data_IF_118766396410
#
_entry.id   IF_118766396410
#
_cell.length_a   1.000
_cell.length_b   1.000
_cell.length_c   1.000
_cell.angle_alpha   90.00
_cell.angle_beta   90.00
_cell.angle_gamma   90.00
#
_symmetry.space_group_name_H-M   'P 1'
#
loop_
_entity.id
_entity.type
_entity.pdbx_description
1 polymer ?
#
# COMPACT_ATOMS: atom_id res chain seq x y z
N UNK A 1 4.18 35.78 8.75
CA UNK A 1 2.88 34.78 8.40
C UNK A 1 4.12 33.32 8.53
N UNK A 2 3.42 32.58 9.37
CA UNK A 2 3.97 30.98 8.90
C UNK A 2 3.76 30.76 7.23
N UNK A 3 4.99 30.30 6.73
CA UNK A 3 5.46 29.83 5.35
C UNK A 3 4.64 28.34 5.77
N UNK A 4 3.75 28.39 4.89
CA UNK A 4 3.28 27.30 4.43
C UNK A 4 4.39 25.95 4.35
N UNK A 5 4.38 24.70 5.06
CA UNK A 5 5.08 23.74 5.18
C UNK A 5 5.15 23.53 3.58
N UNK A 6 6.64 22.59 3.11
CA UNK A 6 6.60 22.50 1.88
C UNK A 6 7.26 20.62 1.86
N UNK A 7 6.82 19.58 0.85
CA UNK A 7 7.01 18.46 1.01
C UNK A 7 8.32 18.26 1.58
N UNK A 8 9.05 18.85 0.81
CA UNK A 8 10.47 18.66 1.12
C UNK A 8 11.27 19.01 2.56
N UNK A 9 10.35 19.95 2.93
CA UNK A 9 10.55 20.47 4.60
C UNK A 9 10.26 19.39 5.59
N UNK A 10 8.82 18.47 5.14
CA UNK A 10 8.65 17.68 5.96
C UNK A 10 9.59 16.54 5.74
N UNK A 11 9.83 16.30 4.50
CA UNK A 11 10.89 15.11 4.53
C UNK A 11 12.38 15.53 5.35
N UNK A 12 12.58 16.51 5.19
CA UNK A 12 14.05 16.87 5.82
C UNK A 12 13.45 16.94 7.22
N UNK A 13 12.45 17.13 8.11
CA UNK A 13 11.82 16.89 9.53
C UNK A 13 11.99 15.82 9.93
N UNK A 14 11.47 14.93 9.25
CA UNK A 14 11.04 13.38 9.31
C UNK A 14 12.43 12.19 9.48
N UNK A 15 13.12 13.01 8.09
CA UNK A 15 14.79 12.42 8.22
C UNK A 15 15.46 12.79 9.27
N UNK A 16 15.36 13.45 9.99
CA UNK A 16 15.70 14.04 11.47
C UNK A 16 15.45 13.44 12.36
N UNK A 17 14.11 12.76 12.41
CA UNK A 17 13.94 12.14 13.43
C UNK A 17 13.78 10.51 13.05
N UNK A 18 13.92 9.84 11.98
CA UNK A 18 14.52 8.35 11.22
C UNK A 18 15.10 7.82 12.31
N UNK A 19 16.69 8.35 12.63
CA UNK A 19 17.47 7.47 13.35
C UNK A 19 17.07 7.39 14.50
N UNK A 20 16.26 8.29 15.43
CA UNK A 20 15.58 7.76 16.90
C UNK A 20 14.70 6.46 16.71
N UNK A 21 13.97 6.35 15.77
CA UNK A 21 12.75 5.50 15.30
C UNK A 21 13.88 4.03 15.43
N UNK A 22 14.59 3.88 14.29
CA UNK A 22 15.55 3.26 13.95
C UNK A 22 16.37 2.80 15.31
N UNK A 23 17.15 3.44 15.95
CA UNK A 23 17.60 3.24 17.29
C UNK A 23 17.18 2.51 18.32
N UNK A 24 15.55 3.37 18.47
CA UNK A 24 14.64 2.48 19.73
C UNK A 24 13.87 0.81 19.10
N UNK A 25 14.04 0.73 17.84
CA UNK A 25 13.93 -0.69 17.22
C UNK A 25 15.51 -1.89 16.97
N UNK A 26 16.17 -0.95 17.63
CA UNK A 26 17.51 -1.80 17.55
C UNK A 26 17.86 -2.05 18.99
N UNK A 27 17.77 -1.14 20.11
CA UNK A 27 17.85 -1.44 21.13
C UNK A 27 16.35 -2.43 21.73
N UNK A 28 15.59 -2.30 20.83
CA UNK A 28 14.23 -3.66 21.44
C UNK A 28 14.94 -4.78 20.57
N UNK A 29 15.28 -5.49 19.90
CA UNK A 29 15.65 -6.12 19.26
C UNK A 29 17.20 -6.59 20.08
N UNK A 30 17.88 -5.89 20.51
CA UNK A 30 18.79 -6.17 21.22
C UNK A 30 18.34 -6.72 22.79
N UNK A 31 17.23 -6.43 23.12
CA UNK A 31 17.02 -6.71 24.62
C UNK A 31 16.09 -7.89 24.62
N UNK A 32 15.46 -8.21 23.48
CA UNK A 32 14.67 -9.86 23.32
C UNK A 32 16.35 -10.29 23.26
N UNK A 33 16.99 -10.05 21.95
CA UNK A 33 17.73 -11.20 22.03
C UNK A 33 18.97 -11.76 23.60
N UNK A 34 18.90 -10.36 24.43
CA UNK A 34 19.58 -10.76 25.33
C UNK A 34 18.95 -11.47 26.81
N UNK A 35 17.63 -11.26 26.18
CA UNK A 35 16.38 -12.29 27.32
C UNK A 35 16.43 -13.73 27.12
N UNK A 36 16.47 -13.97 25.81
CA UNK A 36 16.74 -14.96 25.06
C UNK A 36 17.86 -15.63 25.14
N UNK A 37 18.79 -15.41 25.62
CA UNK A 37 20.11 -16.02 25.42
C UNK A 37 20.36 -16.20 27.16
N UNK A 38 20.40 -17.11 27.50
CA UNK A 38 21.18 -17.97 28.48
C UNK A 38 22.34 -17.36 28.39
N UNK A 39 23.75 -17.41 29.37
CA UNK A 39 24.88 -17.37 29.17
C UNK A 39 25.26 -18.75 28.91
N UNK A 40 25.20 -19.68 27.81
CA UNK A 40 26.23 -20.95 27.61
C UNK A 40 26.75 -20.56 26.19
N UNK A 41 28.07 -21.21 26.90
CA UNK A 41 29.61 -21.14 26.34
C UNK A 41 29.64 -20.63 24.30
N UNK A 42 30.52 -19.93 23.93
CA UNK A 42 31.18 -20.29 23.08
C UNK A 42 30.05 -20.29 21.72
N UNK A 43 29.41 -19.51 21.36
CA UNK A 43 28.89 -19.34 19.83
C UNK A 43 29.83 -18.63 19.12
N UNK A 44 29.85 -18.72 17.82
CA UNK A 44 30.49 -18.24 16.59
C UNK A 44 30.07 -16.83 17.06
N UNK A 45 30.54 -15.66 16.55
CA UNK A 45 30.47 -14.53 16.52
C UNK A 45 29.28 -13.81 17.18
N UNK A 46 29.16 -13.59 18.58
CA UNK A 46 27.48 -13.43 18.83
C UNK A 46 27.22 -12.31 18.81
N UNK A 47 26.30 -11.87 17.81
CA UNK A 47 25.23 -11.50 17.20
C UNK A 47 24.76 -10.19 18.08
N UNK A 48 24.36 -10.11 19.50
CA UNK A 48 24.10 -9.42 20.34
C UNK A 48 25.72 -8.21 20.15
N UNK A 49 26.65 -8.60 20.38
CA UNK A 49 27.86 -7.45 20.50
C UNK A 49 27.89 -7.25 18.80
N UNK A 50 27.97 -8.44 17.94
CA UNK A 50 28.11 -7.53 16.77
C UNK A 50 27.29 -6.46 16.74
N UNK A 51 25.52 -6.62 16.65
CA UNK A 51 24.90 -5.40 16.57
C UNK A 51 25.42 -4.12 16.95
N UNK A 52 25.88 -4.44 18.62
CA UNK A 52 26.11 -3.27 19.60
C UNK A 52 27.37 -2.33 19.02
N UNK A 53 28.52 -3.33 18.59
CA UNK A 53 29.67 -2.73 18.16
C UNK A 53 29.10 -2.00 17.07
N UNK A 54 28.51 -2.40 15.71
CA UNK A 54 28.03 -2.11 14.41
C UNK A 54 26.61 -0.99 14.45
N UNK A 55 26.30 -0.60 16.11
CA UNK A 55 24.44 0.29 15.82
C UNK A 55 24.88 1.39 14.73
N UNK A 56 25.44 2.47 15.21
CA UNK A 56 26.35 3.41 13.86
C UNK A 56 26.16 3.34 12.68
N UNK A 57 26.84 2.43 12.68
CA UNK A 57 26.80 1.92 11.21
C UNK A 57 25.81 1.55 10.46
N UNK A 58 24.60 0.88 10.94
CA UNK A 58 23.90 0.14 10.67
C UNK A 58 22.21 1.38 10.41
N UNK A 59 22.42 2.34 11.58
CA UNK A 59 22.04 3.31 11.53
C UNK A 59 22.17 4.29 10.34
N UNK A 60 23.69 4.73 10.27
CA UNK A 60 24.07 5.34 9.10
C UNK A 60 23.58 4.89 7.76
N UNK A 61 23.87 3.49 7.53
CA UNK A 61 23.51 3.23 6.28
C UNK A 61 21.96 2.85 6.09
N UNK A 62 21.28 2.67 7.07
CA UNK A 62 19.64 2.75 6.81
C UNK A 62 18.70 3.99 6.84
N UNK A 63 19.94 5.25 7.64
CA UNK A 63 19.23 6.53 6.89
C UNK A 63 19.74 7.00 5.55
N UNK A 64 20.79 6.61 5.28
CA UNK A 64 21.31 7.25 3.74
C UNK A 64 20.16 5.97 2.98
N UNK A 65 19.60 4.76 3.08
CA UNK A 65 19.00 4.29 1.93
C UNK A 65 17.75 5.03 2.13
N UNK A 66 17.20 5.18 3.30
CA UNK A 66 15.63 6.06 3.47
C UNK A 66 15.89 6.82 2.50
N UNK A 67 16.93 7.95 2.57
CA UNK A 67 16.98 9.35 1.94
C UNK A 67 16.81 9.23 0.83
N UNK A 68 17.29 8.29 0.15
CA UNK A 68 18.10 7.99 -1.71
C UNK A 68 16.32 7.31 -1.75
N UNK A 69 15.38 7.01 -0.82
CA UNK A 69 14.11 6.24 -1.47
C UNK A 69 13.33 7.22 -0.97
N UNK A 70 13.25 8.36 -0.42
CA UNK A 70 12.32 9.50 0.15
C UNK A 70 12.35 10.17 -1.26
N UNK A 71 13.67 10.59 -1.62
CA UNK A 71 13.97 11.59 -2.32
C UNK A 71 13.76 11.39 -3.96
N UNK A 72 14.13 10.19 -4.01
CA UNK A 72 13.40 9.52 -5.72
C UNK A 72 11.87 9.73 -5.74
N UNK A 73 11.10 9.67 -5.04
CA UNK A 73 9.46 9.49 -5.15
C UNK A 73 8.76 11.27 -5.79
N UNK A 74 9.83 12.15 -4.52
CA UNK A 74 9.89 13.60 -4.96
C UNK A 74 9.57 14.46 -6.46
N UNK A 75 10.82 13.52 -7.13
CA UNK A 75 10.79 13.89 -8.41
C UNK A 75 9.40 12.87 -9.38
N UNK A 76 8.77 14.19 -9.82
CA UNK A 76 7.41 13.89 -10.53
C UNK A 76 7.81 12.70 -11.26
N UNK A 77 7.59 11.44 -11.53
CA UNK A 77 7.43 10.20 -12.45
C UNK A 77 6.57 10.84 -13.11
N UNK A 78 7.25 12.07 -14.83
CA UNK A 78 6.66 11.91 -15.73
C UNK A 78 6.58 10.56 -16.39
N UNK A 79 5.96 9.59 -16.39
CA UNK A 79 6.00 8.97 -17.23
C UNK A 79 6.52 7.56 -17.02
N UNK A 80 6.78 7.47 -15.70
CA UNK A 80 8.02 6.36 -15.28
C UNK A 80 6.69 4.84 -15.09
N UNK A 81 6.42 4.08 -16.17
CA UNK A 81 6.08 2.80 -16.27
C UNK A 81 6.83 2.46 -15.51
N UNK A 82 6.21 1.49 -14.22
CA UNK A 82 7.31 0.49 -13.73
C UNK A 82 7.90 -0.25 -14.38
N UNK A 83 9.43 -0.10 -13.68
CA UNK A 83 10.36 -1.07 -14.87
C UNK A 83 9.67 -2.12 -15.11
N UNK A 84 9.30 -2.63 -16.19
CA UNK A 84 9.16 -3.72 -17.11
C UNK A 84 10.33 -4.64 -17.14
N UNK A 85 10.03 -5.53 -16.21
CA UNK A 85 11.78 -6.35 -16.02
C UNK A 85 12.29 -6.72 -17.22
N UNK A 86 13.28 -6.25 -17.11
CA UNK A 86 14.45 -5.82 -18.20
C UNK A 86 14.79 -7.79 -18.93
N UNK A 87 14.15 -7.38 -19.87
CA UNK A 87 13.97 -8.47 -20.62
C UNK A 87 14.96 -9.59 -20.44
N UNK A 88 14.34 -11.23 -19.96
CA UNK A 88 15.71 -12.29 -19.33
C UNK A 88 16.80 -12.10 -20.53
N UNK A 89 17.44 -12.00 -20.14
CA UNK A 89 19.16 -12.55 -20.35
C UNK A 89 19.07 -14.04 -20.33
N UNK A 90 18.97 -15.12 -20.91
CA UNK A 90 19.33 -16.35 -20.88
C UNK A 90 19.55 -16.69 -19.62
N UNK A 91 18.43 -16.96 -18.65
CA UNK A 91 18.43 -17.53 -16.95
C UNK A 91 19.42 -18.85 -17.30
N UNK A 92 20.68 -18.78 -16.98
CA UNK A 92 21.45 -19.53 -16.53
C UNK A 92 20.98 -20.07 -15.48
N UNK A 93 20.27 -21.05 -14.98
CA UNK A 93 19.79 -21.38 -13.77
C UNK A 93 20.30 -21.26 -12.62
N UNK A 94 20.79 -20.46 -11.67
CA UNK A 94 21.12 -19.96 -10.74
C UNK A 94 20.27 -20.06 -9.96
N UNK A 95 21.04 -20.93 -8.97
CA UNK A 95 19.91 -21.54 -7.95
C UNK A 95 19.97 -20.79 -6.92
N UNK A 96 18.71 -20.05 -6.73
CA UNK A 96 17.99 -19.37 -5.75
C UNK A 96 18.68 -19.57 -4.45
N UNK A 97 19.48 -18.98 -3.57
CA UNK A 97 19.63 -19.90 -2.34
C UNK A 97 18.36 -19.81 -1.41
N UNK A 98 18.30 -20.51 -1.23
CA UNK A 98 17.33 -20.44 -0.18
C UNK A 98 17.15 -19.92 1.23
N UNK A 99 18.13 -19.41 1.52
CA UNK A 99 18.44 -18.44 2.18
C UNK A 99 17.77 -16.72 1.49
N UNK A 100 17.65 -16.91 0.10
CA UNK A 100 17.65 -15.66 -0.41
C UNK A 100 15.89 -15.31 -0.05
N UNK A 101 15.51 -16.19 -0.04
CA UNK A 101 13.92 -16.38 -0.36
C UNK A 101 13.34 -16.63 1.12
N UNK A 102 14.16 -16.87 1.78
CA UNK A 102 13.75 -16.67 3.16
C UNK A 102 13.80 -15.23 3.66
N UNK A 103 14.62 -14.76 2.91
CA UNK A 103 14.48 -13.18 3.92
C UNK A 103 14.00 -11.86 3.23
N UNK A 104 13.91 -12.54 1.53
CA UNK A 104 12.55 -12.27 0.98
C UNK A 104 10.89 -11.90 1.70
N UNK A 105 10.69 -13.33 1.80
CA UNK A 105 9.54 -13.93 3.15
C UNK A 105 9.28 -13.34 4.12
N UNK A 106 10.57 -12.71 5.05
CA UNK A 106 10.75 -12.08 6.67
C UNK A 106 10.41 -10.71 6.09
N UNK A 107 10.79 -9.78 4.66
CA UNK A 107 11.13 -8.34 4.71
C UNK A 107 9.19 -8.30 4.49
N UNK A 108 8.79 -9.75 3.32
CA UNK A 108 7.13 -9.13 3.32
C UNK A 108 6.72 -9.28 4.13
N UNK A 109 6.28 -10.07 5.15
CA UNK A 109 6.08 -10.06 6.43
C UNK A 109 5.82 -8.98 7.66
N UNK A 110 7.25 -8.45 7.25
CA UNK A 110 7.35 -7.12 8.19
C UNK A 110 7.04 -6.37 7.55
N UNK A 111 6.63 -6.12 6.45
CA UNK A 111 6.37 -4.82 5.78
C UNK A 111 4.05 -5.21 5.90
N UNK A 112 4.06 -6.06 5.86
CA UNK A 112 2.37 -6.55 6.10
C UNK A 112 2.63 -6.30 7.73
N UNK A 113 2.79 -7.57 8.54
CA UNK A 113 2.90 -6.84 10.04
C UNK A 113 2.88 -4.80 10.03
N UNK A 114 3.59 -4.60 9.73
CA UNK A 114 3.51 -2.96 9.95
C UNK A 114 2.27 -2.61 9.23
N UNK A 115 1.72 -2.69 7.68
CA UNK A 115 0.78 -2.43 7.24
C UNK A 115 -0.67 -2.68 7.57
N UNK A 116 -0.57 -3.57 8.62
CA UNK A 116 -1.99 -3.86 9.10
C UNK A 116 -2.04 -2.95 10.72
N UNK A 117 -0.89 -2.87 11.56
CA UNK A 117 -0.87 -2.74 12.48
C UNK A 117 -0.96 -0.93 11.94
N UNK A 118 -0.34 0.01 11.10
CA UNK A 118 -0.37 1.13 11.58
C UNK A 118 -1.43 1.84 10.11
N UNK A 119 -2.21 0.62 9.54
CA UNK A 119 -2.96 0.83 8.21
C UNK A 119 -3.44 2.84 8.46
N UNK A 120 -4.22 2.55 9.79
CA UNK A 120 -4.99 4.11 9.73
C UNK A 120 -4.28 5.26 9.32
N UNK A 121 -2.96 5.07 10.14
CA UNK A 121 -2.24 6.32 10.43
C UNK A 121 -1.73 6.88 9.44
N UNK A 122 -1.26 5.64 8.53
CA UNK A 122 -0.29 5.69 6.93
C UNK A 122 -1.06 6.30 6.49
N UNK A 123 -2.99 5.77 6.52
CA UNK A 123 -4.02 6.51 5.21
C UNK A 123 -3.57 7.74 6.00
N UNK A 124 -4.17 8.56 7.18
CA UNK A 124 -4.02 9.82 7.29
C UNK A 124 -3.22 10.84 6.74
N UNK A 125 -1.81 9.91 7.52
CA UNK A 125 -0.22 10.42 6.80
C UNK A 125 -0.52 11.09 5.55
N UNK A 126 -0.80 10.09 4.23
CA UNK A 126 -0.99 10.16 3.24
C UNK A 126 -1.69 11.05 2.57
N UNK A 127 -2.95 11.75 3.53
CA UNK A 127 -4.41 12.45 3.19
C UNK A 127 -3.13 13.90 3.28
N UNK A 128 -2.65 14.01 4.33
CA UNK A 128 -1.83 15.43 4.66
C UNK A 128 -0.77 15.55 3.68
N UNK A 129 0.02 14.34 2.86
CA UNK A 129 1.38 14.82 2.07
C UNK A 129 0.61 14.96 0.49
N UNK A 130 -0.69 14.32 0.56
CA UNK A 130 -1.36 14.71 -0.91
C UNK A 130 -1.60 16.36 -0.94
N UNK A 131 -2.23 16.85 0.79
CA UNK A 131 -2.41 18.40 0.73
C UNK A 131 -1.20 19.19 0.27
N UNK A 132 0.19 18.53 0.83
CA UNK A 132 0.98 19.48 0.71
C UNK A 132 1.45 19.73 -0.82
N UNK A 133 1.41 18.43 -1.74
CA UNK A 133 1.90 18.22 -2.86
C UNK A 133 0.47 19.18 -3.92
N UNK A 134 -0.51 19.49 -3.07
CA UNK A 134 -1.64 19.74 -4.34
C UNK A 134 -2.02 18.63 -5.43
N UNK A 135 -2.02 17.46 -4.96
CA UNK A 135 -2.53 16.24 -5.62
C UNK A 135 -3.61 16.32 -5.23
N UNK A 136 -4.78 16.60 -5.69
CA UNK A 136 -6.42 16.28 -5.55
C UNK A 136 -6.99 14.66 -5.75
N UNK A 137 -6.25 13.89 -6.07
CA UNK A 137 -6.44 12.91 -6.26
C UNK A 137 -5.55 11.68 -4.97
N UNK A 138 -6.15 11.39 -4.21
CA UNK A 138 -5.43 10.58 -3.44
C UNK A 138 -5.01 9.18 -4.38
N UNK A 139 -5.45 9.09 -4.94
CA UNK A 139 -4.83 7.67 -5.90
C UNK A 139 -3.67 7.91 -6.16
N UNK A 140 -2.81 8.69 -6.39
CA UNK A 140 -0.85 8.41 -6.32
C UNK A 140 -0.85 8.20 -4.55
N UNK A 141 0.02 7.30 -4.55
CA UNK A 141 0.72 7.16 -3.01
C UNK A 141 1.66 7.97 -3.43
N UNK A 142 1.47 9.45 -2.71
CA UNK A 142 2.58 10.07 -2.27
C UNK A 142 3.08 10.55 -1.57
N UNK A 143 3.16 9.28 -0.17
CA UNK A 143 3.54 9.35 1.07
C UNK A 143 5.33 8.91 0.92
N UNK A 144 6.27 9.56 1.16
CA UNK A 144 7.87 9.34 0.33
C UNK A 144 8.25 8.01 1.94
N UNK A 145 7.67 8.14 2.63
CA UNK A 145 8.06 7.47 3.73
C UNK A 145 7.22 6.17 4.30
N UNK A 146 7.20 5.55 3.32
CA UNK A 146 6.14 4.37 3.11
C UNK A 146 6.82 3.16 4.09
N UNK A 147 5.80 2.33 4.77
CA UNK A 147 6.32 0.83 5.67
C UNK A 147 7.40 0.17 4.89
N UNK A 148 7.39 -0.10 3.47
CA UNK A 148 8.23 -0.96 2.36
C UNK A 148 9.08 -0.74 2.14
N UNK A 149 9.76 1.02 2.24
CA UNK A 149 10.81 1.59 2.33
C UNK A 149 11.55 1.82 3.74
N UNK A 150 10.91 2.25 5.10
CA UNK A 150 11.44 1.57 6.07
C UNK A 150 12.23 0.26 6.12
N UNK A 151 11.30 -0.66 6.01
CA UNK A 151 11.80 -2.13 6.29
C UNK A 151 13.02 -2.14 5.29
N UNK A 152 12.96 -2.15 4.39
CA UNK A 152 13.97 -2.09 2.97
C UNK A 152 15.55 -1.37 3.72
N UNK A 153 15.62 -0.20 4.13
CA UNK A 153 16.24 0.78 4.67
C UNK A 153 17.04 0.06 5.70
N UNK A 154 16.06 -0.66 6.64
CA UNK A 154 16.70 -0.82 8.01
C UNK A 154 17.57 -2.17 7.44
N UNK A 155 16.91 -2.84 6.90
CA UNK A 155 17.23 -4.35 6.08
C UNK A 155 18.72 -4.27 5.42
N UNK A 156 18.95 -2.77 4.61
CA UNK A 156 20.25 -2.39 3.76
C UNK A 156 21.18 -2.19 4.72
N UNK A 157 21.06 -1.56 6.29
CA UNK A 157 21.69 -1.22 7.02
C UNK A 157 21.96 -2.59 8.10
N UNK A 158 21.03 -3.81 8.10
CA UNK A 158 21.79 -5.30 8.87
C UNK A 158 22.12 -6.05 7.96
N UNK A 159 22.34 -5.82 6.60
CA UNK A 159 23.28 -6.27 5.37
C UNK A 159 24.76 -6.12 5.31
N UNK A 160 25.24 -4.78 6.08
CA UNK A 160 26.60 -3.98 6.91
C UNK A 160 27.05 -5.10 7.64
N UNK A 161 26.64 -6.18 8.24
CA UNK A 161 26.91 -6.19 9.83
C UNK A 161 27.56 -7.76 8.82
N UNK A 162 28.56 -8.31 9.94
CA UNK A 162 29.31 -9.18 9.67
C UNK A 162 28.89 -10.29 10.81
N UNK A 163 27.68 -10.81 10.30
CA UNK A 163 26.76 -12.02 10.98
C UNK A 163 26.16 -12.67 9.67
N UNK A 164 25.81 -13.95 10.12
CA UNK A 164 25.17 -14.88 9.26
C UNK A 164 24.00 -14.73 8.98
N UNK A 165 23.49 -15.23 7.58
CA UNK A 165 22.40 -15.02 7.32
C UNK A 165 21.24 -15.07 8.03
N UNK A 166 21.22 -16.60 9.00
CA UNK A 166 20.42 -16.80 9.45
C UNK A 166 19.81 -15.55 11.09
N UNK A 167 21.19 -15.22 10.86
CA UNK A 167 21.14 -13.96 12.55
C UNK A 167 20.49 -12.82 11.60
N UNK A 168 20.84 -12.18 10.58
CA UNK A 168 20.00 -10.98 9.94
C UNK A 168 18.76 -11.45 9.84
N UNK A 169 18.44 -12.59 8.95
CA UNK A 169 16.72 -13.16 9.03
C UNK A 169 16.30 -13.11 10.49
N UNK A 170 16.64 -13.44 11.80
CA UNK A 170 16.13 -13.38 13.09
C UNK A 170 16.30 -12.20 13.05
N UNK A 171 17.03 -10.90 13.21
CA UNK A 171 16.86 -9.54 13.42
C UNK A 171 15.57 -9.38 12.72
N UNK A 172 15.27 -8.85 11.60
CA UNK A 172 14.42 -8.59 10.85
C UNK A 172 12.70 -9.35 11.36
N UNK A 173 13.03 -10.23 11.91
CA UNK A 173 11.66 -11.32 12.09
C UNK A 173 11.20 -10.72 13.54
N UNK A 174 12.78 -10.22 14.73
CA UNK A 174 12.26 -9.98 15.47
C UNK A 174 12.09 -8.25 15.94
N UNK A 175 12.61 -7.37 14.58
CA UNK A 175 12.48 -6.40 14.16
C UNK A 175 11.19 -6.10 14.34
N UNK A 176 10.23 -6.95 13.16
CA UNK A 176 8.85 -6.75 12.51
C UNK A 176 8.13 -6.10 13.84
N UNK A 177 7.72 -6.65 15.24
CA UNK A 177 6.75 -6.22 15.60
C UNK A 177 6.94 -4.70 16.67
N UNK A 178 8.02 -4.15 16.87
CA UNK A 178 8.46 -2.90 17.33
C UNK A 178 8.80 -2.04 16.63
N UNK A 179 8.95 -2.34 15.41
CA UNK A 179 9.09 -1.38 14.24
C UNK A 179 7.60 -1.11 13.82
N UNK A 180 6.60 -1.88 13.92
CA UNK A 180 5.35 -1.62 13.37
C UNK A 180 4.39 -0.88 14.85
N UNK A 181 5.03 -1.32 15.91
CA UNK A 181 4.82 -0.11 16.84
C UNK A 181 5.08 1.52 17.41
N UNK A 182 6.59 1.38 16.52
CA UNK A 182 7.29 2.58 16.57
C UNK A 182 6.80 3.59 15.22
N UNK A 183 6.63 3.22 14.31
CA UNK A 183 6.28 3.93 12.90
C UNK A 183 4.80 4.25 13.23
N UNK A 184 3.95 3.22 13.39
CA UNK A 184 2.57 3.85 14.02
C UNK A 184 2.68 4.95 15.07
N UNK A 185 3.57 5.09 15.97
CA UNK A 185 3.26 6.35 16.62
C UNK A 185 4.30 7.67 16.05
N UNK A 186 5.09 7.20 14.98
CA UNK A 186 5.79 8.16 14.65
C UNK A 186 4.68 9.11 13.30
N UNK A 187 4.11 8.06 12.46
CA UNK A 187 3.31 8.28 11.58
C UNK A 187 2.00 9.57 12.40
N UNK A 188 1.55 8.55 13.61
CA UNK A 188 0.50 9.50 14.32
C UNK A 188 1.51 11.16 14.95
N UNK A 189 2.20 10.99 15.52
CA UNK A 189 2.95 12.53 15.65
C UNK A 189 3.14 13.42 14.19
N UNK A 190 3.79 12.42 13.22
CA UNK A 190 3.85 13.94 11.80
C UNK A 190 2.84 14.21 11.35
N UNK A 191 1.40 13.22 11.56
CA UNK A 191 0.05 14.19 11.11
C UNK A 191 -0.22 15.28 12.16
N UNK A 192 -0.19 14.84 13.20
CA UNK A 192 -0.55 16.00 14.38
C UNK A 192 1.08 17.15 14.16
N UNK A 193 1.87 16.81 13.53
CA UNK A 193 2.51 18.27 13.47
C UNK A 193 2.05 18.78 12.02
N UNK A 194 1.80 18.15 10.95
CA UNK A 194 1.11 18.76 10.10
C UNK A 194 -0.49 19.39 10.39
N UNK A 195 -1.14 19.15 10.59
CA UNK A 195 -2.04 19.30 11.43
C UNK A 195 -2.02 20.72 12.38
N UNK A 196 -0.87 21.08 13.22
CA UNK A 196 -0.31 22.02 14.02
C UNK A 196 0.08 22.92 13.49
N UNK A 197 0.67 22.64 11.99
CA UNK A 197 1.14 23.52 10.75
C UNK A 197 0.07 24.29 10.22
N UNK A 198 -1.10 23.95 10.48
CA UNK A 198 -2.06 24.69 9.36
C UNK A 198 -2.54 23.34 8.43
N UNK A 199 -1.80 22.23 7.96
CA UNK A 199 -2.15 21.61 7.02
C UNK A 199 -3.37 21.15 6.97
N UNK A 200 -4.42 21.31 6.06
CA UNK A 200 -5.91 20.74 6.02
C UNK A 200 -5.64 19.64 5.36
N UNK A 201 -6.49 18.37 5.71
CA UNK A 201 -6.41 17.18 5.59
C UNK A 201 -6.85 17.03 3.35
N UNK A 202 -6.49 16.54 2.35
CA UNK A 202 -7.23 16.55 1.38
C UNK A 202 -8.43 16.33 1.29
N UNK A 203 -8.93 15.06 1.97
CA UNK A 203 -10.46 14.54 1.89
C UNK A 203 -11.52 16.07 2.44
N UNK A 204 -11.04 16.97 3.44
CA UNK A 204 -11.56 18.07 3.27
C UNK A 204 -11.61 18.99 2.79
N UNK A 205 -11.05 19.13 1.98
CA UNK A 205 -10.95 20.35 0.49
C UNK A 205 -12.35 20.32 -0.21
N UNK A 206 -13.14 20.59 0.41
CA UNK A 206 -14.63 20.80 -0.93
C UNK A 206 -14.14 21.48 -1.82
N UNK A 207 -14.33 21.04 -3.08
CA UNK A 207 -14.01 21.54 -4.57
C UNK A 207 -15.40 22.22 -3.98
N UNK A 208 -15.30 23.98 -3.92
CA UNK A 208 -15.87 24.65 -4.63
C UNK A 208 -15.88 24.61 -5.75
N UNK A 209 -16.64 24.16 -6.77
CA UNK A 209 -16.48 24.29 -8.17
C UNK A 209 -17.05 25.82 -8.44
N UNK A 210 -16.27 26.57 -8.44
CA UNK A 210 -16.58 27.84 -8.57
C UNK A 210 -16.85 28.01 -10.27
N UNK A 211 -18.09 28.65 -10.41
CA UNK A 211 -18.78 28.55 -11.70
C UNK A 211 -17.77 28.98 -12.42
N UNK A 212 -16.73 28.88 -12.90
CA UNK A 212 -16.27 29.19 -14.49
C UNK A 212 -16.45 28.57 -15.99
N UNK A 213 -17.32 28.93 -16.32
CA UNK A 213 -18.03 28.38 -17.56
C UNK A 213 -16.30 27.79 -18.78
N UNK A 214 -16.30 26.80 -19.28
CA UNK A 214 -15.14 26.35 -19.72
C UNK A 214 -14.44 25.18 -19.48
N UNK A 215 -14.95 24.13 -19.68
CA UNK A 215 -13.56 22.99 -20.02
C UNK A 215 -14.81 21.57 -20.14
N UNK A 216 -14.82 21.51 -21.29
CA UNK A 216 -14.70 20.37 -22.12
C UNK A 216 -13.55 19.57 -23.06
N UNK A 217 -13.95 18.41 -22.39
CA UNK A 217 -12.74 17.50 -23.11
C UNK A 217 -11.21 17.44 -22.41
N UNK A 218 -11.83 16.56 -21.56
CA UNK A 218 -11.27 15.33 -20.95
C UNK A 218 -11.51 14.65 -19.65
N UNK A 219 -12.77 13.83 -19.77
CA UNK A 219 -13.39 12.53 -19.51
C UNK A 219 -14.16 11.65 -20.44
N UNK A 220 -13.43 11.42 -21.13
CA UNK A 220 -14.19 10.01 -22.46
C UNK A 220 -12.55 9.30 -22.41
N UNK A 221 -12.94 8.25 -21.31
CA UNK A 221 -12.25 6.69 -21.58
C UNK A 221 -12.48 5.87 -20.95
N UNK A 222 -13.69 5.63 -20.44
CA UNK A 222 -14.26 4.07 -20.22
C UNK A 222 -15.73 4.27 -20.72
N UNK A 223 -15.49 3.58 -22.32
CA UNK A 223 -16.84 2.95 -22.64
C UNK A 223 -16.87 1.72 -22.69
N UNK A 224 -17.58 1.16 -21.60
CA UNK A 224 -18.02 -0.11 -21.67
C UNK A 224 -19.15 -0.52 -23.12
N UNK A 225 -18.41 -1.56 -24.14
CA UNK A 225 -19.14 -1.52 -25.44
C UNK A 225 -19.96 -2.34 -25.42
N UNK A 226 -21.36 -1.97 -24.88
CA UNK A 226 -22.56 -3.09 -25.14
C UNK A 226 -23.68 -2.54 -24.72
N UNK A 227 -23.99 -0.61 -25.07
CA UNK A 227 -24.96 -0.16 -25.04
C UNK A 227 -25.21 1.36 -25.84
N UNK A 228 -24.96 0.81 -27.06
CA UNK A 228 -25.40 2.19 -28.23
C UNK A 228 -26.16 1.79 -29.25
N UNK A 229 -26.93 0.53 -29.23
CA UNK A 229 -27.66 0.48 -30.16
C UNK A 229 -29.02 0.39 -29.91
N UNK A 230 -29.72 0.52 -28.87
CA UNK A 230 -31.01 0.27 -28.04
C UNK A 230 -31.80 1.43 -27.96
N UNK A 231 -30.94 2.62 -27.72
CA UNK A 231 -31.73 3.95 -27.45
C UNK A 231 -32.05 5.18 -28.74
N UNK A 232 -31.75 4.78 -29.94
CA UNK A 232 -32.21 5.29 -31.02
C UNK A 232 -33.39 4.56 -31.87
N UNK A 233 -33.78 3.00 -31.47
CA UNK A 233 -34.62 2.56 -32.30
C UNK A 233 -35.80 2.96 -31.55
N UNK A 234 -36.06 3.59 -30.50
CA UNK A 234 -37.09 3.82 -29.81
C UNK A 234 -37.96 5.14 -29.78
N UNK A 235 -36.68 6.23 -30.35
CA UNK A 235 -37.16 7.45 -30.77
C UNK A 235 -37.63 7.56 -31.98
N UNK A 236 -36.95 6.59 -32.86
CA UNK A 236 -37.71 6.47 -34.19
C UNK A 236 -39.06 6.30 -34.40
N UNK A 237 -39.70 5.05 -33.66
CA UNK A 237 -40.55 4.36 -33.48
C UNK A 237 -42.16 5.31 -32.81
N UNK A 238 -41.88 6.12 -32.42
CA UNK A 238 -42.87 7.34 -32.06
C UNK A 238 -43.22 8.37 -32.81
N UNK A 239 -43.11 8.11 -34.33
CA UNK A 239 -43.05 9.83 -35.06
C UNK A 239 -44.15 8.95 -36.12
N UNK A 240 -44.29 7.74 -36.18
CA UNK A 240 -45.10 7.05 -37.66
C UNK A 240 -46.14 6.71 -37.04
N UNK A 241 -47.10 7.57 -36.42
CA UNK A 241 -48.76 6.95 -36.11
C UNK A 241 -49.83 8.02 -36.68
N UNK A 242 -49.95 7.86 -37.93
CA UNK A 242 -50.97 7.95 -38.97
C UNK A 242 -51.35 7.72 -40.31
N UNK A 243 -51.48 6.23 -40.10
CA UNK A 243 -53.17 5.87 -41.03
C UNK A 243 -53.18 4.64 -40.48
N UNK A 244 -54.68 4.35 -40.61
CA UNK A 244 -55.54 2.93 -40.12
C UNK A 244 -55.27 2.13 -41.26
N UNK A 245 -55.94 0.83 -41.56
CA UNK A 245 -55.91 -0.22 -42.68
C UNK A 245 -54.69 -0.92 -43.22
N UNK A 246 -54.06 -1.53 -42.27
CA UNK A 246 -53.30 -3.51 -43.23
C UNK A 246 -53.73 -4.85 -42.10
N UNK A 247 -54.72 -5.42 -42.07
CA UNK A 247 -54.68 -6.58 -41.51
C UNK A 247 -53.74 -7.47 -42.73
N UNK A 248 -53.07 -7.53 -42.16
CA UNK A 248 -52.69 -9.20 -42.44
C UNK A 248 -51.61 -10.18 -41.67
N UNK A 249 -51.90 -11.20 -41.51
CA UNK A 249 -52.27 -12.09 -40.66
C UNK A 249 -50.78 -13.02 -41.09
N UNK A 250 -49.36 -13.46 -40.47
CA UNK A 250 -48.76 -14.19 -40.61
C UNK A 250 -48.24 -14.74 -39.42
N UNK A 251 -48.11 -16.39 -38.82
CA UNK A 251 -47.86 -16.97 -37.82
C UNK A 251 -46.96 -16.82 -37.11
N UNK A 252 -47.11 -16.55 -35.80
CA UNK A 252 -45.63 -17.16 -35.28
C UNK A 252 -45.32 -18.54 -34.83
N UNK A 253 -44.03 -18.80 -35.32
CA UNK A 253 -43.54 -20.11 -34.44
C UNK A 253 -43.11 -19.94 -33.31
N UNK A 254 -43.14 -20.44 -32.42
CA UNK A 254 -42.73 -21.10 -30.84
C UNK A 254 -41.21 -21.33 -30.77
N UNK A 255 -39.96 -19.95 -30.45
CA UNK A 255 -39.13 -20.89 -30.12
C UNK A 255 -39.08 -20.62 -28.51
N UNK A 256 -39.00 -21.72 -27.93
CA UNK A 256 -38.89 -22.05 -26.61
C UNK A 256 -38.16 -21.36 -25.65
N UNK A 257 -37.64 -20.50 -25.07
CA UNK A 257 -36.96 -20.04 -24.27
C UNK A 257 -36.77 -21.47 -22.86
N UNK A 258 -35.60 -22.13 -23.39
CA UNK A 258 -34.42 -23.06 -22.31
C UNK A 258 -34.18 -21.86 -21.17
N UNK A 259 -34.93 -21.58 -20.04
CA UNK A 259 -34.65 -21.16 -19.33
C UNK A 259 -33.50 -22.23 -18.29
N UNK A 260 -32.31 -21.81 -18.77
CA UNK A 260 -31.14 -22.21 -17.54
C UNK A 260 -31.27 -22.18 -16.02
N UNK A 261 -31.77 -22.12 -14.99
CA UNK A 261 -31.73 -21.94 -13.72
C UNK A 261 -29.82 -22.35 -14.00
N UNK A 262 -29.90 -21.14 -13.58
CA UNK A 262 -28.34 -21.14 -12.07
C UNK A 262 -28.61 -21.67 -11.43
N UNK A 263 -26.60 -22.02 -10.17
CA UNK A 263 -26.82 -23.03 -9.66
C UNK A 263 -27.32 -22.32 -8.33
N UNK A 264 -28.41 -23.01 -7.34
CA UNK A 264 -28.93 -22.71 -6.09
C UNK A 264 -27.81 -22.98 -5.32
N UNK A 265 -26.84 -21.96 -4.72
CA UNK A 265 -26.67 -21.15 -3.40
C UNK A 265 -27.61 -20.61 -2.84
N UNK A 266 -28.42 -20.53 -1.97
CA UNK A 266 -28.35 -20.85 -0.59
C UNK A 266 -28.89 -21.26 0.42
N UNK A 267 -29.13 -22.65 0.42
CA UNK A 267 -30.47 -23.52 1.56
C UNK A 267 -29.67 -23.98 2.68
N UNK A 268 -28.63 -24.51 1.79
CA UNK A 268 -27.41 -25.51 3.09
C UNK A 268 -26.73 -24.55 3.68
N UNK A 269 -26.04 -23.17 3.79
CA UNK A 269 -26.07 -21.54 4.09
C UNK A 269 -26.52 -21.64 5.49
N UNK A 270 -27.94 -21.57 5.04
CA UNK A 270 -29.12 -20.79 5.97
C UNK A 270 -29.17 -22.05 6.72
N UNK A 271 -29.30 -23.17 6.77
CA UNK A 271 -29.54 -24.36 7.69
C UNK A 271 -28.34 -24.42 8.41
N UNK A 272 -27.52 -24.06 7.96
CA UNK A 272 -25.61 -24.29 8.73
C UNK A 272 -25.13 -23.38 10.04
N UNK A 273 -26.28 -21.98 9.48
CA UNK A 273 -26.09 -20.83 10.79
C UNK A 273 -27.38 -20.79 11.07
N UNK A 274 -28.75 -21.89 11.00
CA UNK A 274 -29.44 -22.05 12.38
C UNK A 274 -29.04 -23.09 13.33
N UNK A 275 -28.33 -23.89 12.56
CA UNK A 275 -27.95 -24.82 14.23
C UNK A 275 -26.63 -24.19 14.60
N UNK A 276 -25.69 -23.44 13.90
CA UNK A 276 -24.56 -23.16 14.54
C UNK A 276 -25.48 -22.05 16.04
N UNK A 277 -26.17 -21.17 15.69
CA UNK A 277 -26.88 -20.91 16.64
C UNK A 277 -27.61 -21.30 17.89
N UNK A 278 -28.35 -22.56 17.46
CA UNK A 278 -28.65 -23.38 18.39
C UNK A 278 -27.98 -24.60 19.57
N UNK A 279 -26.30 -24.08 19.09
CA UNK A 279 -25.50 -25.10 19.92
C UNK A 279 -24.62 -24.15 20.63
N UNK A 280 -25.30 -22.66 21.02
CA UNK A 280 -24.85 -22.12 22.06
C UNK A 280 -25.53 -21.50 22.91
N UNK A 281 -27.14 -21.67 23.40
CA UNK A 281 -27.87 -22.06 24.53
C UNK A 281 -27.53 -22.92 25.14
#
# INVERSE_FOLDING_TARGET
>A
MPTRPTLPDFIDDELLRAPMTIDLVIDTVLQRWRERMVPTGRHDADPVRVLQQHRNEVVTAALANLRIAALSETIPAIGQKAPKAAAAAPQTMSLIDEDDVAIDIEIARCIETIRLKAELEVRELQTYTSALVNDLGISRDTNPFRPDRFVRALWAGVQTLPMSRAAQAAFLHEAALPLADTLRKAYASAARRLEEQGVMPAIHRTIVVGGGTGWGSQMARYQTSAQLGLNDSIRASLDASSDPSRFRSVAMPVIAAAAQPGPAADSQMIELLAHLFEAIQ
#
